data_IF_708983729112
#
_entry.id   IF_708983729112
#
_cell.length_a   1.000
_cell.length_b   1.000
_cell.length_c   1.000
_cell.angle_alpha   90.00
_cell.angle_beta   90.00
_cell.angle_gamma   90.00
#
_symmetry.space_group_name_H-M   'P 1'
#
loop_
_entity.id
_entity.type
_entity.pdbx_description
1 polymer ?
#
# COMPACT_ATOMS: atom_id res chain seq x y z
N UNK A 1 0.54 12.76 -7.97
CA UNK A 1 0.51 12.27 -7.12
C UNK A 1 -0.63 11.38 -6.02
N UNK A 2 -0.15 10.60 -5.42
CA UNK A 2 -1.41 10.09 -4.66
C UNK A 2 -1.51 9.98 -3.08
N UNK A 3 -2.47 9.41 -2.39
CA UNK A 3 -2.10 8.68 -1.31
C UNK A 3 -2.74 7.59 -1.18
N UNK A 4 -2.61 6.97 -0.30
CA UNK A 4 -2.89 5.46 0.04
C UNK A 4 -3.77 5.56 1.28
N UNK A 5 -4.96 5.08 1.02
CA UNK A 5 -5.86 5.24 3.21
C UNK A 5 -6.28 3.84 2.69
N UNK A 6 -6.73 3.53 4.09
CA UNK A 6 -7.23 2.34 4.67
C UNK A 6 -8.60 2.37 5.23
N UNK A 7 -9.22 1.97 4.78
CA UNK A 7 -10.96 1.48 5.01
C UNK A 7 -10.94 1.62 6.66
N UNK A 8 -10.49 1.14 7.13
CA UNK A 8 -10.40 1.09 8.78
C UNK A 8 -10.00 2.62 9.64
N UNK A 9 -9.34 3.09 8.74
CA UNK A 9 -8.65 4.77 8.53
C UNK A 9 -9.60 5.93 8.23
N UNK A 10 -10.64 5.22 8.05
CA UNK A 10 -11.71 6.28 6.80
C UNK A 10 -10.41 7.33 6.12
N UNK A 11 -10.97 8.69 6.22
CA UNK A 11 -10.61 9.84 5.27
C UNK A 11 -9.48 10.55 6.69
N UNK A 12 -9.18 9.94 8.08
CA UNK A 12 -8.56 10.11 8.59
C UNK A 12 -7.58 10.05 8.76
N UNK A 13 -6.72 9.05 8.14
CA UNK A 13 -5.32 8.65 8.50
C UNK A 13 -4.56 8.06 6.60
N UNK A 14 -3.26 8.14 6.35
CA UNK A 14 -2.70 7.48 4.98
C UNK A 14 -1.47 7.24 5.52
N UNK A 15 -1.26 6.26 4.71
CA UNK A 15 -0.19 5.64 4.80
C UNK A 15 1.12 6.80 4.32
N UNK A 16 1.93 6.16 5.35
CA UNK A 16 3.53 6.81 5.05
C UNK A 16 4.41 6.32 5.27
N UNK A 17 5.50 7.08 4.99
CA UNK A 17 6.74 6.12 5.24
C UNK A 17 7.77 6.78 6.19
N UNK A 18 7.91 6.16 7.36
CA UNK A 18 8.11 6.73 8.69
C UNK A 18 9.75 6.10 9.08
N UNK A 19 11.08 6.32 9.34
CA UNK A 19 12.40 5.76 9.70
C UNK A 19 12.44 4.72 9.30
N UNK A 20 12.27 4.44 7.78
CA UNK A 20 12.75 2.87 7.26
C UNK A 20 11.24 2.10 7.58
N UNK A 21 10.13 2.58 8.04
CA UNK A 21 9.29 1.87 8.23
C UNK A 21 7.81 2.50 7.18
N UNK A 22 6.79 1.49 7.08
CA UNK A 22 5.41 1.65 6.78
C UNK A 22 4.14 1.76 7.68
N UNK A 23 3.61 2.79 7.87
CA UNK A 23 2.61 2.73 8.66
C UNK A 23 1.31 3.78 8.52
N UNK A 24 0.24 3.57 9.16
CA UNK A 24 -0.81 4.68 9.12
C UNK A 24 -0.29 5.89 9.65
N UNK A 25 -0.71 6.78 9.54
CA UNK A 25 -0.80 8.26 10.07
C UNK A 25 -1.34 8.87 10.10
N UNK A 26 -2.32 10.15 10.95
CA UNK A 26 -2.66 10.52 10.66
C UNK A 26 -2.33 11.94 9.57
N UNK A 27 -3.64 12.34 8.68
CA UNK A 27 -3.89 12.84 7.60
C UNK A 27 -3.05 14.39 7.98
N UNK A 28 -2.45 14.69 6.96
CA UNK A 28 -1.47 16.01 7.07
C UNK A 28 -0.81 16.28 5.61
N UNK A 29 -2.03 17.02 5.58
CA UNK A 29 -1.99 17.76 3.74
C UNK A 29 0.05 18.14 3.60
N UNK A 30 0.74 18.74 3.94
CA UNK A 30 2.08 19.27 3.69
C UNK A 30 3.09 17.98 3.85
N UNK A 31 2.88 17.11 4.81
CA UNK A 31 3.43 15.64 4.89
C UNK A 31 3.69 14.81 3.57
N UNK A 32 4.75 15.25 2.95
CA UNK A 32 5.23 14.80 1.55
C UNK A 32 5.65 12.98 1.76
N UNK A 33 5.54 13.04 3.26
CA UNK A 33 5.87 11.44 3.22
C UNK A 33 4.65 10.36 3.12
N UNK A 34 3.18 11.22 3.22
CA UNK A 34 2.19 10.76 3.07
C UNK A 34 1.41 10.34 1.79
N UNK A 35 2.79 11.26 0.59
CA UNK A 35 2.11 11.08 -0.79
C UNK A 35 3.12 10.14 -1.66
N UNK A 36 3.07 9.14 -2.57
CA UNK A 36 3.16 8.51 -3.01
C UNK A 36 3.05 9.12 -4.56
N UNK A 37 4.11 8.18 -5.47
CA UNK A 37 4.01 7.60 -7.01
C UNK A 37 3.89 6.41 -7.19
N UNK A 38 2.60 6.22 -7.75
CA UNK A 38 1.78 5.09 -8.64
C UNK A 38 2.81 5.02 -9.91
N UNK A 39 3.75 3.92 -10.09
CA UNK A 39 4.80 4.17 -11.59
C UNK A 39 3.75 2.79 -12.16
N UNK A 40 3.60 3.23 -13.49
CA UNK A 40 2.78 2.11 -14.09
C UNK A 40 3.90 1.57 -15.32
N UNK A 41 5.05 1.71 -14.84
CA UNK A 41 6.04 1.68 -16.21
C UNK A 41 6.32 -0.38 -16.84
N UNK A 42 5.93 -0.62 -15.58
CA UNK A 42 5.44 -2.63 -16.03
C UNK A 42 4.59 -2.84 -16.56
N UNK A 43 3.15 -2.59 -16.15
CA UNK A 43 2.10 -3.06 -16.20
C UNK A 43 1.49 -3.49 -17.35
N UNK A 44 2.00 -3.17 -18.47
CA UNK A 44 1.81 -4.28 -19.63
C UNK A 44 2.35 -5.31 -19.67
N UNK A 45 3.89 -5.25 -19.05
CA UNK A 45 4.47 -6.49 -19.40
C UNK A 45 4.19 -7.76 -18.04
N UNK A 46 3.57 -7.20 -16.98
CA UNK A 46 3.33 -7.78 -15.52
C UNK A 46 1.91 -7.81 -15.00
N UNK A 47 1.92 -8.32 -14.43
CA UNK A 47 0.32 -8.94 -14.21
C UNK A 47 0.09 -9.79 -12.92
N UNK A 48 -0.48 -9.79 -12.22
CA UNK A 48 -0.75 -11.00 -10.91
C UNK A 48 -1.41 -12.26 -11.86
N UNK A 49 -1.91 -13.34 -10.99
CA UNK A 49 -2.60 -14.51 -11.55
C UNK A 49 -4.27 -13.87 -12.16
N UNK A 50 -4.25 -12.95 -11.72
CA UNK A 50 -5.72 -12.81 -11.96
C UNK A 50 -5.79 -11.78 -13.21
N UNK A 51 -4.70 -11.64 -13.76
CA UNK A 51 -4.34 -10.82 -14.80
C UNK A 51 -4.45 -9.21 -14.50
N UNK A 52 -4.46 -8.42 -13.10
CA UNK A 52 -4.33 -7.37 -12.79
C UNK A 52 -3.43 -6.55 -12.95
N UNK A 53 -2.70 -5.83 -13.47
CA UNK A 53 -1.34 -4.78 -13.64
C UNK A 53 -0.67 -4.37 -12.83
N UNK A 54 0.40 -4.60 -12.64
CA UNK A 54 1.86 -4.22 -11.63
C UNK A 54 1.86 -2.69 -11.71
N UNK A 55 2.03 -2.36 -10.36
CA UNK A 55 2.42 -0.67 -10.12
C UNK A 55 3.61 -0.96 -9.23
N UNK A 56 4.52 0.08 -9.19
CA UNK A 56 5.19 0.21 -8.09
C UNK A 56 4.48 1.86 -7.31
N UNK A 57 4.55 1.62 -6.08
CA UNK A 57 4.34 2.65 -5.18
C UNK A 57 5.70 3.26 -4.36
N UNK A 58 6.20 4.60 -5.13
CA UNK A 58 6.86 4.62 -4.72
C UNK A 58 6.76 6.48 -3.74
N UNK A 59 7.54 5.91 -2.43
CA UNK A 59 7.25 7.40 -1.61
C UNK A 59 8.03 8.49 -2.09
N UNK A 60 7.26 9.97 -1.97
CA UNK A 60 7.62 11.57 -2.66
C UNK A 60 8.85 11.92 -1.72
N UNK A 61 9.10 11.53 -0.60
CA UNK A 61 9.58 12.32 0.39
C UNK A 61 11.43 11.44 0.27
N UNK A 62 10.75 10.04 0.26
CA UNK A 62 12.60 9.56 0.60
C UNK A 62 12.87 8.58 -0.83
N UNK A 63 11.78 8.98 -1.69
CA UNK A 63 12.53 8.25 -3.64
C UNK A 63 12.30 6.53 -3.34
N UNK A 64 12.19 5.54 -2.04
CA UNK A 64 11.72 4.79 -2.10
C UNK A 64 10.53 3.88 -2.24
N UNK A 65 10.08 2.88 -2.95
CA UNK A 65 9.69 1.99 -2.92
C UNK A 65 8.75 0.93 -1.97
N UNK A 66 7.75 0.62 -1.66
CA UNK A 66 7.01 -0.50 -1.02
C UNK A 66 7.51 -1.14 -1.91
N UNK A 67 7.98 -2.57 -0.55
CA UNK A 67 8.90 -3.95 -1.19
C UNK A 67 8.15 -4.93 -0.48
N UNK A 68 7.78 -5.89 -0.74
CA UNK A 68 7.24 -7.47 -0.44
C UNK A 68 8.33 -8.00 0.69
N UNK A 69 7.62 -8.08 1.74
CA UNK A 69 8.33 -8.95 2.91
C UNK A 69 8.74 -10.19 2.81
N UNK A 70 8.80 -11.00 3.82
CA UNK A 70 9.41 -12.48 4.21
C UNK A 70 7.86 -13.49 3.93
N UNK A 71 6.68 -12.87 4.06
CA UNK A 71 5.32 -13.38 4.17
C UNK A 71 4.31 -12.79 4.72
N UNK A 72 3.36 -13.59 5.31
CA UNK A 72 2.55 -13.48 6.24
C UNK A 72 3.13 -13.13 7.71
N UNK A 73 2.40 -11.57 8.55
CA UNK A 73 2.69 -10.99 9.52
C UNK A 73 3.75 -10.17 9.28
N UNK A 74 4.74 -10.17 8.28
CA UNK A 74 5.55 -9.34 8.30
C UNK A 74 5.59 -7.69 7.61
N UNK A 75 5.96 -7.15 8.29
CA UNK A 75 6.39 -5.49 8.11
C UNK A 75 6.42 -5.72 6.28
N UNK A 76 5.58 -4.69 5.89
CA UNK A 76 5.99 -4.49 4.18
C UNK A 76 6.92 -3.64 4.45
N UNK A 77 8.18 -3.51 3.75
CA UNK A 77 9.74 -3.01 3.53
C UNK A 77 9.36 -1.44 2.42
N UNK A 78 10.77 -1.11 2.94
CA UNK A 78 11.03 0.50 1.64
C UNK A 78 12.37 -0.16 1.26
N UNK A 79 12.37 0.04 0.05
CA UNK A 79 13.74 0.14 -1.04
C UNK A 79 14.10 1.02 -1.70
N UNK A 80 15.05 1.38 -2.09
CA UNK A 80 15.53 2.26 -3.00
C UNK A 80 14.62 1.83 -4.19
N UNK A 81 14.25 2.81 -4.97
CA UNK A 81 13.66 2.50 -6.23
C UNK A 81 14.45 2.82 -7.66
N UNK A 82 14.55 1.66 -8.25
CA UNK A 82 15.13 1.93 -9.87
C UNK A 82 14.22 1.64 -10.95
N UNK A 83 13.19 2.65 -11.49
CA UNK A 83 12.55 1.91 -12.47
C UNK A 83 13.24 1.69 -14.26
N UNK A 84 14.62 1.42 -14.19
CA UNK A 84 15.08 0.30 -15.23
C UNK A 84 15.50 -0.85 -15.10
N UNK A 85 15.44 -1.25 -13.42
CA UNK A 85 15.65 -3.03 -13.07
C UNK A 85 14.04 -3.43 -13.19
N UNK A 86 13.34 -4.30 -13.28
CA UNK A 86 12.43 -4.80 -13.40
C UNK A 86 12.63 -6.06 -11.78
N UNK A 87 12.36 -5.28 -10.74
CA UNK A 87 11.95 -6.00 -9.63
C UNK A 87 10.98 -6.28 -9.33
N UNK A 88 10.34 -7.34 -9.13
CA UNK A 88 9.01 -7.95 -8.65
C UNK A 88 9.17 -7.99 -7.42
N UNK A 89 9.80 -7.59 -6.77
CA UNK A 89 9.38 -7.62 -4.91
C UNK A 89 9.16 -6.39 -4.66
N UNK A 90 9.17 -5.22 -5.14
CA UNK A 90 8.42 -3.86 -5.29
C UNK A 90 7.75 -3.82 -6.23
N UNK A 91 6.56 -4.47 -6.92
CA UNK A 91 5.63 -4.43 -7.89
C UNK A 91 4.40 -4.90 -7.12
N UNK A 92 3.35 -4.15 -7.43
CA UNK A 92 1.60 -4.57 -6.16
C UNK A 92 0.78 -4.92 -7.48
N UNK A 93 -0.42 -4.91 -7.20
CA UNK A 93 -1.52 -5.20 -7.96
C UNK A 93 -2.42 -4.56 -6.85
N UNK A 94 -3.45 -4.39 -7.73
CA UNK A 94 -4.73 -3.49 -7.27
C UNK A 94 -6.23 -4.73 -7.51
N UNK A 95 -6.16 -5.23 -6.50
CA UNK A 95 -7.86 -6.77 -7.33
C UNK A 95 -8.57 -5.63 -8.05
N UNK A 96 -9.58 -6.46 -8.08
CA UNK A 96 -11.36 -6.04 -8.35
C UNK A 96 -11.59 -5.31 -7.31
N UNK A 97 -12.72 -4.29 -7.73
CA UNK A 97 -13.32 -3.78 -6.36
C UNK A 97 -13.86 -4.63 -5.35
N UNK A 98 -13.94 -4.42 -3.99
CA UNK A 98 -14.38 -5.12 -3.14
C UNK A 98 -15.13 -4.32 -2.06
N UNK A 99 -16.18 -3.58 -2.61
CA UNK A 99 -17.26 -2.54 -2.34
C UNK A 99 -16.44 -1.21 -2.40
N UNK A 100 -17.62 -0.16 -2.70
CA UNK A 100 -17.18 1.38 -2.29
C UNK A 100 -15.70 2.33 -2.97
N UNK A 101 -15.69 1.21 -4.23
CA UNK A 101 -14.28 1.59 -4.48
C UNK A 101 -13.17 1.39 -3.94
N UNK A 102 -13.19 0.51 -3.15
CA UNK A 102 -11.88 -0.37 -2.13
C UNK A 102 -11.08 -1.39 -3.14
N UNK A 103 -10.22 -1.54 -2.90
CA UNK A 103 -9.49 -2.96 -3.26
C UNK A 103 -8.82 -3.63 -2.98
N UNK A 104 -8.13 -4.89 -2.75
CA UNK A 104 -7.13 -5.27 -2.13
C UNK A 104 -5.45 -4.63 -2.85
N UNK A 105 -4.79 -4.35 -2.08
CA UNK A 105 -3.19 -4.17 -2.19
C UNK A 105 -2.31 -5.38 -2.75
N UNK A 106 -1.77 -6.27 -3.57
CA UNK A 106 -1.22 -7.70 -3.13
C UNK A 106 -0.25 -7.67 -3.95
N UNK A 107 0.53 -8.48 -3.39
CA UNK A 107 2.02 -8.93 -4.11
C UNK A 107 1.57 -9.45 -5.36
N UNK A 108 2.47 -8.77 -6.26
CA UNK A 108 2.28 -9.17 -8.06
C UNK A 108 2.34 -10.68 -8.11
N UNK A 109 3.30 -11.59 -7.22
CA UNK A 109 4.10 -12.63 -7.15
C UNK A 109 3.32 -14.00 -6.81
N UNK A 110 2.33 -13.16 -5.67
CA UNK A 110 1.52 -14.15 -4.80
C UNK A 110 0.60 -13.27 -4.07
N UNK A 111 -0.47 -13.19 -4.69
CA UNK A 111 -1.96 -12.73 -5.20
C UNK A 111 -2.66 -13.20 -3.04
N UNK A 112 -2.02 -14.26 -2.85
CA UNK A 112 -2.62 -14.50 -1.69
C UNK A 112 -2.03 -13.79 -0.16
N UNK A 113 -1.23 -12.27 -0.12
CA UNK A 113 -0.65 -12.27 0.79
C UNK A 113 -0.69 -10.49 0.19
N UNK A 114 -1.73 -9.31 1.08
CA UNK A 114 -2.17 -8.31 0.70
C UNK A 114 -1.90 -7.32 1.86
N UNK A 115 -1.94 -5.81 1.94
CA UNK A 115 -1.91 -4.99 2.41
C UNK A 115 -2.34 -5.54 3.83
N UNK A 116 -2.73 -5.07 4.65
CA UNK A 116 -3.06 -5.38 5.98
C UNK A 116 -2.57 -4.57 7.42
N UNK A 117 -3.58 -3.48 7.72
CA UNK A 117 -3.22 -2.51 9.08
C UNK A 117 -3.27 -3.23 10.32
N UNK A 118 -2.15 -4.04 10.78
CA UNK A 118 -2.01 -4.51 11.81
C UNK A 118 -3.01 -4.37 12.87
N UNK A 119 -3.61 -4.86 13.32
CA UNK A 119 -4.53 -5.13 14.50
C UNK A 119 -5.51 -3.27 14.03
N UNK A 120 -5.62 -3.01 12.88
CA UNK A 120 -6.32 -1.89 12.38
C UNK A 120 -7.88 -2.44 12.57
N UNK A 121 -8.40 -3.40 12.88
CA UNK A 121 -9.91 -3.40 12.81
C UNK A 121 -10.16 -3.18 14.29
N UNK A 122 -11.93 -3.20 14.15
CA UNK A 122 -12.16 -2.76 15.30
C UNK A 122 -12.14 -3.40 17.05
N UNK A 123 -12.14 -4.72 16.57
CA UNK A 123 -11.82 -5.39 17.36
C UNK A 123 -10.54 -5.34 18.57
N UNK A 124 -9.93 -4.81 17.50
CA UNK A 124 -8.22 -4.70 18.32
C UNK A 124 -7.70 -3.14 18.12
N UNK A 125 -8.83 -2.40 18.65
CA UNK A 125 -9.20 -0.86 19.21
C UNK A 125 -8.63 -0.18 17.82
N UNK A 126 -8.83 -0.68 16.59
CA UNK A 126 -8.83 0.11 15.31
C UNK A 126 -7.21 0.63 14.78
N UNK A 127 -7.54 1.66 13.61
CA UNK A 127 -6.13 2.28 13.02
C UNK A 127 -6.01 3.40 14.15
N UNK A 128 -4.59 3.34 14.54
CA UNK A 128 -4.25 4.54 15.39
C UNK A 128 -2.81 5.03 14.55
N UNK A 129 -2.19 6.09 15.59
CA UNK A 129 -0.92 6.69 14.50
C UNK A 129 -0.07 5.34 14.98
N UNK A 130 0.42 5.34 14.09
CA UNK A 130 1.98 4.45 14.22
C UNK A 130 1.60 2.56 13.74
N UNK A 131 -0.11 3.18 12.96
CA UNK A 131 -0.60 1.18 12.71
C UNK A 131 0.37 1.01 11.88
N UNK A 132 0.67 -0.43 11.84
CA UNK A 132 2.16 -0.61 11.32
C UNK A 132 1.19 -1.68 9.91
N UNK A 133 1.55 -1.32 8.41
CA UNK A 133 1.48 -2.02 7.71
C UNK A 133 2.30 -3.19 7.19
N UNK A 134 1.55 -4.37 7.37
CA UNK A 134 1.89 -5.56 6.98
C UNK A 134 1.24 -6.61 5.81
N UNK A 135 2.02 -7.60 6.22
CA UNK A 135 1.52 -8.30 4.69
C UNK A 135 0.11 -9.66 5.59
N UNK A 136 -0.59 -10.09 5.02
CA UNK A 136 -1.49 -10.83 5.27
C UNK A 136 -2.36 -11.35 4.78
N UNK A 137 -3.15 -12.67 4.56
CA UNK A 137 -4.35 -13.40 3.88
C UNK A 137 -5.45 -12.46 4.23
N UNK A 138 -5.91 -12.67 2.77
CA UNK A 138 -7.55 -11.99 2.64
C UNK A 138 -8.53 -12.53 3.86
N UNK A 139 -9.09 -11.83 4.62
CA UNK A 139 -10.25 -12.11 5.78
C UNK A 139 -11.27 -11.35 5.73
N UNK A 140 -11.39 -10.24 4.43
CA UNK A 140 -12.61 -9.36 4.23
C UNK A 140 -12.54 -8.37 4.94
N UNK A 141 -11.57 -8.13 6.34
CA UNK A 141 -11.51 -7.02 7.01
C UNK A 141 -10.98 -5.62 6.57
N UNK A 142 -11.81 -4.58 7.47
CA UNK A 142 -11.74 -3.41 6.19
C UNK A 142 -10.30 -2.74 6.97
N UNK A 143 -9.58 -3.58 7.48
CA UNK A 143 -8.14 -2.82 7.87
C UNK A 143 -7.24 -3.39 6.06
N UNK A 144 -7.94 -4.31 5.39
CA UNK A 144 -7.29 -4.88 4.24
C UNK A 144 -7.97 -4.28 3.37
N UNK A 145 -8.41 -3.31 2.92
CA UNK A 145 -9.31 -2.46 2.31
C UNK A 145 -9.06 -0.95 1.80
N UNK A 146 -8.50 -0.77 0.58
CA UNK A 146 -7.40 0.45 0.46
C UNK A 146 -7.79 1.18 -0.66
N UNK A 147 -7.25 2.62 -0.89
CA UNK A 147 -8.42 3.18 -1.89
C UNK A 147 -6.66 4.00 -1.90
N UNK A 148 -6.47 3.97 -3.81
CA UNK A 148 -5.32 5.13 -4.03
C UNK A 148 -6.21 6.43 -4.39
N UNK A 149 -5.73 7.44 -4.10
CA UNK A 149 -6.67 8.29 -4.13
C UNK A 149 -5.55 9.70 -5.19
N UNK A 150 -5.91 10.06 -6.20
CA UNK A 150 -5.20 10.99 -6.46
C UNK A 150 -5.20 12.58 -5.48
N UNK A 151 -3.60 12.51 -5.66
CA UNK A 151 -3.62 14.23 -4.61
C UNK A 151 -3.17 15.55 -5.21
N UNK A 152 -3.83 16.68 -4.94
CA UNK A 152 -3.25 18.04 -5.97
C UNK A 152 -3.59 18.67 -4.90
N UNK A 153 -2.48 19.39 -5.07
CA UNK A 153 -2.70 21.05 -3.96
C UNK A 153 -3.47 21.72 -4.65
N UNK A 154 -4.73 21.68 -4.21
CA UNK A 154 -6.04 23.39 -3.97
C UNK A 154 -4.87 24.32 -3.22
#
# INVERSE_FOLDING_TARGET
>A
MYRILCKAGEESFSLAARDGKVCLVRNDRDDDTQHWIKDMKYSIRVKDEEGYPAMALVNKASGEALKHSLGQSHPVLLTRYNPDILDESVLWTESRDVGAGYRCIRMVNNIYLNFDALHGDKDHGGVRDGTTLILWEWTEGDNQRWKIVAWYYV
#
